data_IF_836179291471
#
_entry.id   IF_836179291471
#
_cell.length_a   1.000
_cell.length_b   1.000
_cell.length_c   1.000
_cell.angle_alpha   90.00
_cell.angle_beta   90.00
_cell.angle_gamma   90.00
#
_symmetry.space_group_name_H-M   'P 1'
#
loop_
_entity.id
_entity.type
_entity.pdbx_description
1 polymer ?
#
# COMPACT_ATOMS: atom_id res chain seq x y z
N UNK A 1 -15.49 4.03 -32.14
CA UNK A 1 -16.84 3.58 -31.34
C UNK A 1 -15.75 4.19 -29.71
N UNK A 2 -16.15 5.34 -29.53
CA UNK A 2 -15.15 5.51 -28.19
C UNK A 2 -15.52 4.79 -26.88
N UNK A 3 -14.82 4.48 -26.32
CA UNK A 3 -14.98 3.31 -25.13
C UNK A 3 -15.28 4.06 -24.05
N UNK A 4 -16.50 4.35 -23.41
CA UNK A 4 -16.58 5.49 -22.74
C UNK A 4 -16.55 4.72 -21.42
N UNK A 5 -15.91 5.62 -20.46
CA UNK A 5 -15.61 5.47 -19.08
C UNK A 5 -15.66 3.90 -18.85
N UNK A 6 -14.55 4.03 -17.78
CA UNK A 6 -14.26 3.22 -16.41
C UNK A 6 -15.12 4.03 -15.42
N UNK A 7 -16.14 4.68 -15.28
CA UNK A 7 -16.97 5.64 -14.62
C UNK A 7 -17.10 5.40 -13.24
N UNK A 8 -16.55 4.22 -12.32
CA UNK A 8 -16.66 3.69 -11.41
C UNK A 8 -15.46 3.56 -10.11
N UNK A 9 -14.72 3.64 -11.02
CA UNK A 9 -13.52 3.50 -10.08
C UNK A 9 -13.61 4.29 -8.60
N UNK A 10 -13.18 4.23 -7.85
CA UNK A 10 -13.19 4.42 -6.06
C UNK A 10 -12.27 5.86 -6.43
N UNK A 11 -12.60 6.77 -5.40
CA UNK A 11 -11.73 7.71 -5.31
C UNK A 11 -10.60 7.71 -4.54
N UNK A 12 -9.56 7.81 -4.91
CA UNK A 12 -7.89 7.54 -3.49
C UNK A 12 -7.91 8.20 -2.87
N UNK A 13 -8.15 9.53 -3.48
CA UNK A 13 -7.27 11.25 -2.71
C UNK A 13 -8.45 12.14 -2.83
N UNK A 14 -8.37 12.93 -1.71
CA UNK A 14 -9.49 13.93 -1.65
C UNK A 14 -9.41 14.96 -2.81
N UNK A 15 -9.90 16.30 -2.79
CA UNK A 15 -9.45 17.77 -3.09
C UNK A 15 -8.93 18.23 -2.35
N UNK A 16 -7.62 18.17 -1.73
CA UNK A 16 -6.81 18.69 -0.95
C UNK A 16 -5.47 17.52 -1.59
N UNK A 17 -5.80 16.41 -1.85
CA UNK A 17 -4.74 15.44 -2.39
C UNK A 17 -4.20 14.60 -1.27
N UNK A 18 -5.27 14.30 -0.40
CA UNK A 18 -4.86 13.38 0.89
C UNK A 18 -5.89 11.96 0.48
N UNK A 19 -5.18 11.02 1.02
CA UNK A 19 -5.80 9.38 0.70
C UNK A 19 -6.82 9.51 1.63
N UNK A 20 -8.00 8.78 0.88
CA UNK A 20 -9.66 9.03 1.74
C UNK A 20 -9.11 8.03 2.75
N UNK A 21 -10.32 7.10 3.43
CA UNK A 21 -10.75 6.65 4.52
C UNK A 21 -10.62 5.20 3.79
N UNK A 22 -11.31 5.26 2.28
CA UNK A 22 -11.11 4.05 1.45
C UNK A 22 -9.80 3.17 1.56
N UNK A 23 -8.93 4.02 0.94
CA UNK A 23 -7.58 3.68 0.53
C UNK A 23 -6.80 3.84 1.39
N UNK A 24 -6.94 4.24 2.56
CA UNK A 24 -6.20 3.86 3.74
C UNK A 24 -6.63 2.24 4.28
N UNK A 25 -7.90 1.77 4.21
CA UNK A 25 -7.90 0.99 4.91
C UNK A 25 -7.60 -0.12 3.74
N UNK A 26 -7.38 -0.04 2.74
CA UNK A 26 -6.84 -1.15 1.82
C UNK A 26 -5.49 -1.16 2.01
N UNK A 27 -4.41 0.19 2.51
CA UNK A 27 -2.93 0.33 2.32
C UNK A 27 -2.94 -0.61 4.03
N UNK A 28 -3.71 -0.54 4.72
CA UNK A 28 -3.69 -1.17 6.02
C UNK A 28 -3.63 -2.56 6.14
N UNK A 29 -4.67 -2.82 5.26
CA UNK A 29 -4.35 -3.98 4.91
C UNK A 29 -3.49 -4.72 4.10
N UNK A 30 -3.08 -4.34 2.89
CA UNK A 30 -1.56 -4.51 2.34
C UNK A 30 -0.23 -4.20 3.42
N UNK A 31 -0.21 -3.64 4.24
CA UNK A 31 1.03 -2.84 5.11
C UNK A 31 1.06 -4.05 6.00
N UNK A 32 -0.38 -4.75 6.47
CA UNK A 32 -0.56 -5.72 7.48
C UNK A 32 -0.06 -7.36 7.03
N UNK A 33 0.22 -7.50 5.58
CA UNK A 33 0.54 -8.45 5.14
C UNK A 33 2.27 -8.94 5.42
N UNK A 34 2.93 -7.16 5.23
CA UNK A 34 4.32 -7.59 5.58
C UNK A 34 5.10 -7.10 6.59
N UNK A 35 3.82 -7.07 7.49
CA UNK A 35 4.58 -6.05 8.44
C UNK A 35 5.10 -6.85 9.82
N UNK A 36 5.83 -6.21 10.72
CA UNK A 36 6.72 -6.40 12.40
C UNK A 36 5.50 -5.92 12.81
N UNK A 37 5.07 -6.33 14.00
CA UNK A 37 4.66 -7.77 14.05
C UNK A 37 4.00 -8.71 13.23
N UNK A 38 3.90 -9.74 13.12
CA UNK A 38 3.23 -10.40 11.37
C UNK A 38 1.65 -10.28 12.59
N UNK A 39 0.21 -10.20 11.53
CA UNK A 39 -0.41 -10.80 12.00
C UNK A 39 -1.11 -11.83 11.27
N UNK A 40 -1.80 -12.57 12.77
CA UNK A 40 -2.06 -13.94 11.83
C UNK A 40 -3.25 -13.65 10.94
N UNK A 41 -3.40 -14.47 10.10
CA UNK A 41 -4.94 -14.59 8.88
C UNK A 41 -5.65 -15.62 9.89
N UNK A 42 -6.57 -14.46 10.16
CA UNK A 42 -7.87 -16.20 10.60
C UNK A 42 -9.19 -15.88 9.91
N UNK A 43 -9.08 -15.32 8.81
CA UNK A 43 -9.79 -15.50 7.77
C UNK A 43 -9.49 -15.35 6.04
N UNK A 44 -10.24 -15.99 5.40
CA UNK A 44 -9.49 -15.34 4.32
C UNK A 44 -10.24 -13.93 3.54
N UNK A 45 -11.67 -13.48 3.99
CA UNK A 45 -12.89 -12.48 3.77
C UNK A 45 -11.92 -11.40 4.67
N UNK A 46 -11.56 -11.30 5.35
CA UNK A 46 -11.48 -10.29 6.64
C UNK A 46 -10.46 -9.43 6.47
N UNK A 47 -10.39 -8.08 5.94
CA UNK A 47 -8.97 -7.29 5.88
C UNK A 47 -8.39 -6.98 7.13
N UNK A 48 -7.19 -7.53 7.03
CA UNK A 48 -5.93 -7.79 8.11
C UNK A 48 -5.96 -6.18 8.73
N UNK A 49 -5.90 -5.67 9.92
CA UNK A 49 -5.55 -4.80 10.60
C UNK A 49 -4.18 -4.62 11.52
N UNK A 50 -3.45 -3.64 10.64
CA UNK A 50 -1.99 -3.64 11.91
C UNK A 50 -1.94 -3.28 13.10
N UNK A 51 -0.85 -4.21 13.84
CA UNK A 51 -0.76 -3.74 14.99
C UNK A 51 -0.07 -2.23 15.25
N UNK A 52 -0.48 -1.91 16.57
CA UNK A 52 0.31 -0.42 16.73
C UNK A 52 1.46 -0.82 16.80
N UNK A 53 2.41 0.63 16.39
CA UNK A 53 3.29 0.80 15.92
C UNK A 53 4.36 -0.57 14.81
N UNK A 54 3.30 -1.08 14.40
CA UNK A 54 4.17 -2.39 13.09
C UNK A 54 5.17 -1.65 11.83
N UNK A 55 5.72 -2.39 11.74
CA UNK A 55 6.85 -1.26 10.72
C UNK A 55 6.89 -1.98 9.89
N UNK A 56 7.33 -2.41 8.70
CA UNK A 56 8.06 -3.34 7.36
C UNK A 56 9.79 -3.08 8.02
N UNK A 57 10.44 -4.21 8.00
CA UNK A 57 11.56 -4.70 7.93
C UNK A 57 11.73 -4.58 6.63
N UNK A 58 13.38 -4.44 6.27
CA UNK A 58 14.06 -5.01 4.97
C UNK A 58 13.30 -5.85 3.93
N UNK A 59 13.67 -7.41 4.77
CA UNK A 59 12.68 -8.52 4.20
C UNK A 59 11.43 -8.11 4.03
N UNK A 60 10.17 -7.46 5.05
CA UNK A 60 8.84 -7.30 4.86
C UNK A 60 8.63 -6.41 3.36
N UNK A 61 9.95 -5.19 3.26
CA UNK A 61 9.88 -3.97 2.05
C UNK A 61 10.51 -4.73 1.25
N UNK A 62 11.17 -5.49 0.98
CA UNK A 62 11.64 -6.51 -0.19
C UNK A 62 10.24 -7.41 -0.63
N UNK A 63 9.64 -8.29 -0.23
CA UNK A 63 8.51 -8.62 0.21
C UNK A 63 7.65 -8.43 -0.57
N UNK A 64 6.89 -6.95 -0.21
CA UNK A 64 5.94 -6.26 -0.58
C UNK A 64 6.27 -5.52 -1.81
N UNK A 65 7.66 -5.24 -1.96
CA UNK A 65 8.23 -5.00 -3.46
C UNK A 65 8.10 -6.05 -4.53
N UNK A 66 8.17 -7.13 -4.23
CA UNK A 66 8.58 -8.06 -5.44
C UNK A 66 7.35 -8.77 -5.06
N UNK A 67 5.99 -8.39 -4.44
CA UNK A 67 4.85 -9.28 -4.87
C UNK A 67 3.58 -8.09 -5.69
N UNK A 68 3.97 -6.35 -5.32
CA UNK A 68 4.15 -4.92 -5.95
C UNK A 68 4.34 -4.99 -7.95
N UNK A 69 5.70 -5.23 -7.88
CA UNK A 69 6.82 -4.65 -9.08
C UNK A 69 7.37 -6.16 -9.21
N UNK A 70 6.94 -7.02 -8.68
CA UNK A 70 7.98 -8.34 -9.42
C UNK A 70 9.34 -8.41 -9.20
N UNK A 71 10.11 -7.54 -8.28
CA UNK A 71 11.33 -7.63 -8.11
C UNK A 71 11.72 -6.77 -6.32
N UNK A 72 12.51 -7.35 -6.39
CA UNK A 72 12.86 -6.39 -4.43
C UNK A 72 13.29 -5.04 -4.75
N UNK A 73 12.80 -4.39 -4.24
CA UNK A 73 14.05 -2.57 -3.86
C UNK A 73 15.40 -2.97 -3.94
N UNK A 74 16.30 -1.99 -5.29
CA UNK A 74 17.79 -1.78 -5.14
C UNK A 74 17.99 -1.27 -3.50
N UNK A 75 19.10 -1.46 -2.80
CA UNK A 75 19.83 -0.73 -1.51
C UNK A 75 19.44 0.61 -1.57
N UNK A 76 19.80 1.07 -2.97
CA UNK A 76 19.19 2.98 -3.33
C UNK A 76 18.26 2.88 -2.60
N UNK A 77 17.20 2.69 -3.37
CA UNK A 77 16.19 3.04 -3.58
C UNK A 77 15.08 2.96 -1.59
N UNK A 78 15.69 1.61 -0.93
CA UNK A 78 15.35 1.74 0.56
C UNK A 78 16.58 2.43 1.03
N UNK A 79 17.56 2.71 1.10
CA UNK A 79 17.96 3.97 1.55
C UNK A 79 17.06 5.73 0.87
N UNK A 80 16.45 5.56 -0.01
CA UNK A 80 15.41 6.80 -0.35
C UNK A 80 14.48 6.93 0.41
N UNK A 81 13.64 5.78 0.94
CA UNK A 81 12.74 5.40 1.32
C UNK A 81 12.70 5.78 2.77
N UNK A 82 14.18 5.53 3.40
CA UNK A 82 14.29 5.64 4.93
C UNK A 82 14.26 7.43 5.13
N UNK A 83 15.22 8.14 4.01
CA UNK A 83 15.33 9.43 4.35
C UNK A 83 13.69 10.11 3.69
N UNK A 84 13.10 10.10 2.90
CA UNK A 84 11.81 10.61 2.56
C UNK A 84 10.69 10.49 3.08
N UNK A 85 10.61 9.14 4.16
CA UNK A 85 9.06 8.47 4.58
C UNK A 85 9.43 8.61 6.21
N UNK A 86 8.05 8.52 6.70
CA UNK A 86 8.04 8.52 8.49
C UNK A 86 8.74 6.58 8.62
N UNK A 87 9.71 6.72 9.44
CA UNK A 87 10.46 5.55 10.02
C UNK A 87 10.59 5.22 11.40
N UNK A 88 10.81 4.06 11.99
CA UNK A 88 11.29 4.25 13.07
C UNK A 88 12.92 4.66 13.46
N UNK A 89 12.83 4.74 14.83
CA UNK A 89 14.18 5.38 15.43
C UNK A 89 15.46 4.40 14.39
N UNK A 90 15.52 2.95 14.21
CA UNK A 90 16.00 1.56 13.38
C UNK A 90 15.48 1.98 11.88
N UNK A 91 15.47 3.11 11.26
CA UNK A 91 14.97 2.85 10.09
C UNK A 91 14.26 2.08 8.95
N UNK A 92 13.27 1.70 9.95
CA UNK A 92 12.24 0.53 9.51
C UNK A 92 10.72 1.44 8.88
N UNK A 93 10.29 1.30 7.68
CA UNK A 93 9.09 2.34 7.11
C UNK A 93 8.02 1.55 8.19
N UNK A 94 7.08 2.76 8.76
CA UNK A 94 5.90 2.88 9.69
C UNK A 94 4.61 2.39 8.47
N UNK A 95 3.88 2.37 9.35
CA UNK A 95 2.80 2.45 8.66
C UNK A 95 2.19 4.40 8.07
N UNK A 96 2.60 4.83 8.68
CA UNK A 96 2.19 6.19 8.37
C UNK A 96 3.47 6.57 7.35
N UNK A 97 4.61 6.31 7.05
CA UNK A 97 5.50 6.36 5.89
C UNK A 97 4.98 5.54 4.69
N UNK A 98 4.49 4.05 4.88
CA UNK A 98 3.86 3.54 3.59
C UNK A 98 2.71 4.39 3.22
N UNK A 99 1.93 5.14 4.15
CA UNK A 99 0.69 5.50 3.91
C UNK A 99 1.50 6.77 3.39
N UNK A 100 2.54 7.90 3.56
CA UNK A 100 2.67 8.92 2.75
C UNK A 100 3.93 8.55 1.66
N UNK A 101 4.16 7.21 1.11
CA UNK A 101 4.96 6.88 0.41
C UNK A 101 3.72 6.47 -1.27
N UNK A 102 2.38 6.31 -0.57
CA UNK A 102 1.61 5.61 -1.14
C UNK A 102 0.40 7.13 -1.71
N UNK A 103 0.74 7.82 -0.91
CA UNK A 103 0.33 9.36 -1.27
C UNK A 103 0.90 9.90 -2.26
N UNK A 104 2.16 9.95 -2.10
CA UNK A 104 3.09 10.69 -3.00
C UNK A 104 2.77 9.55 -4.66
N UNK A 105 2.96 8.83 -4.23
CA UNK A 105 2.81 8.13 -5.70
C UNK A 105 0.99 8.25 -6.58
N UNK A 106 0.16 8.13 -5.47
CA UNK A 106 -1.07 8.54 -6.07
C UNK A 106 -1.02 9.86 -6.29
N UNK A 107 -0.83 11.12 -6.09
CA UNK A 107 -1.25 12.47 -6.76
C UNK A 107 -0.28 12.18 -7.72
N UNK A 108 1.01 11.43 -7.83
CA UNK A 108 1.74 11.99 -9.69
C UNK A 108 0.99 10.48 -10.44
N UNK A 109 0.55 9.57 -10.40
CA UNK A 109 -0.24 8.47 -10.94
C UNK A 109 -0.71 7.50 -10.23
N UNK A 110 -2.08 8.06 -10.14
CA UNK A 110 -3.12 7.28 -9.68
C UNK A 110 -3.49 6.06 -10.35
N UNK A 111 -3.28 6.04 -11.38
CA UNK A 111 -3.36 4.59 -12.16
C UNK A 111 -2.66 3.27 -11.84
N UNK A 112 -1.33 3.97 -11.29
CA UNK A 112 -0.32 2.91 -10.78
C UNK A 112 -0.78 2.25 -9.40
N UNK A 113 -1.15 2.98 -8.80
CA UNK A 113 -1.78 2.72 -7.09
C UNK A 113 -2.82 1.76 -7.76
N UNK A 114 -3.82 1.89 -8.45
CA UNK A 114 -4.98 1.26 -8.84
C UNK A 114 -4.70 -0.03 -9.28
N UNK A 115 -3.10 -0.31 -10.08
CA UNK A 115 -2.63 -1.88 -10.45
C UNK A 115 -1.89 -2.34 -9.47
N UNK A 116 -1.33 -1.81 -8.12
CA UNK A 116 -0.93 -2.27 -6.74
C UNK A 116 -1.64 -3.04 -6.18
N UNK A 117 -2.98 -2.32 -6.06
CA UNK A 117 -3.92 -2.59 -4.97
C UNK A 117 -4.86 -3.77 -5.96
N UNK A 118 -4.71 -3.79 -7.03
CA UNK A 118 -5.16 -5.33 -7.93
C UNK A 118 -4.26 -5.98 -7.94
N UNK A 119 -2.82 -5.95 -8.24
CA UNK A 119 -2.21 -6.99 -7.04
C UNK A 119 -2.13 -7.36 -5.67
N UNK A 120 -2.52 -6.94 -4.91
CA UNK A 120 -3.14 -7.32 -3.94
C UNK A 120 -4.64 -7.66 -3.13
N UNK A 121 -5.43 -8.13 -4.23
CA UNK A 121 -6.63 -8.41 -4.19
C UNK A 121 -7.83 -7.30 -3.89
N UNK A 122 -7.51 -6.54 -5.07
CA UNK A 122 -8.81 -5.03 -4.43
C UNK A 122 -8.86 -5.08 -5.87
N UNK A 123 -10.32 -4.65 -6.40
CA UNK A 123 -11.16 -4.39 -7.70
C UNK A 123 -11.14 -2.58 -7.65
N UNK A 124 -11.23 -2.06 -8.60
CA UNK A 124 -10.64 -0.58 -8.56
C UNK A 124 -12.11 0.32 -7.94
N UNK A 125 -12.80 -0.59 -7.61
CA UNK A 125 -13.73 -0.01 -6.40
C UNK A 125 -13.91 -0.18 -4.56
N UNK A 126 -12.01 -0.40 -4.30
CA UNK A 126 -11.45 -0.73 -3.44
C UNK A 126 -12.54 -2.08 -2.71
N UNK A 127 -12.61 -2.56 -3.61
CA UNK A 127 -13.55 -4.35 -2.79
C UNK A 127 -12.19 -5.12 -2.61
N UNK A 128 -12.42 -5.99 -1.73
CA UNK A 128 -11.49 -6.81 -1.42
C UNK A 128 -12.10 -8.08 -2.28
N UNK A 129 -11.52 -8.90 -3.37
CA UNK A 129 -12.19 -9.72 -3.89
C UNK A 129 -11.58 -11.07 -3.94
N UNK A 130 -10.22 -10.76 -3.45
CA UNK A 130 -9.39 -12.47 -3.40
C UNK A 130 -9.05 -13.11 -4.99
N UNK A 131 -7.68 -13.43 -4.76
CA UNK A 131 -7.48 -13.67 -6.08
C UNK A 131 -6.49 -15.21 -5.17
#
# INVERSE_FOLDING_TARGET
>A
MATSSDSNAARLIDDEGTITDLLEACLKHIFAKYCTPSVPRTSETTLLVPPADAYLSAEGLDKWAVDTNGEPFSEETKEEVVESFDVTDDGKLTLKGFIQLYQLQTQSDEEETLKDLQKHGFDRRLQFIMK
#
